data_IF_722278727887
#
_entry.id   IF_722278727887
#
_cell.length_a   1.000
_cell.length_b   1.000
_cell.length_c   1.000
_cell.angle_alpha   90.00
_cell.angle_beta   90.00
_cell.angle_gamma   90.00
#
_symmetry.space_group_name_H-M   'P 1'
#
loop_
_entity.id
_entity.type
_entity.pdbx_description
1 polymer ?
#
# COMPACT_ATOMS: atom_id res chain seq x y z
N UNK A 1 -24.28 8.97 -11.72
CA UNK A 1 -22.80 9.79 -10.84
C UNK A 1 -22.08 8.86 -11.33
N UNK A 2 -20.70 9.15 -11.68
CA UNK A 2 -19.87 8.51 -12.16
C UNK A 2 -18.76 8.25 -11.03
N UNK A 3 -18.26 6.62 -10.58
CA UNK A 3 -17.49 6.65 -9.51
C UNK A 3 -16.16 7.66 -9.69
N UNK A 4 -16.12 7.91 -8.03
CA UNK A 4 -15.13 9.07 -7.88
C UNK A 4 -14.29 8.43 -6.45
N UNK A 5 -12.77 8.05 -6.62
CA UNK A 5 -12.22 7.41 -5.92
C UNK A 5 -11.70 8.79 -4.49
N UNK A 6 -11.38 9.84 -4.83
CA UNK A 6 -11.57 10.70 -4.04
C UNK A 6 -12.49 11.20 -2.95
N UNK A 7 -14.08 11.19 -3.39
CA UNK A 7 -15.18 11.30 -2.95
C UNK A 7 -15.11 10.66 -1.41
N UNK A 8 -15.04 8.72 -2.40
CA UNK A 8 -15.06 7.78 -1.24
C UNK A 8 -14.65 7.60 -0.02
N UNK A 9 -12.49 7.86 -0.43
CA UNK A 9 -11.67 8.41 0.53
C UNK A 9 -12.36 9.79 1.12
N UNK A 10 -12.86 10.57 1.11
CA UNK A 10 -13.11 11.51 1.70
C UNK A 10 -14.01 11.35 2.88
N UNK A 11 -15.32 10.55 2.77
CA UNK A 11 -16.06 10.14 2.86
C UNK A 11 -15.82 9.12 4.54
N UNK A 12 -14.40 8.44 4.31
CA UNK A 12 -14.34 7.55 4.92
C UNK A 12 -13.12 8.53 5.98
N UNK A 13 -12.44 9.52 5.61
CA UNK A 13 -11.69 10.23 6.24
C UNK A 13 -12.02 10.99 7.66
N UNK A 14 -13.54 11.59 6.67
CA UNK A 14 -14.67 12.43 7.59
C UNK A 14 -15.04 11.55 8.78
N UNK A 15 -15.19 10.38 8.84
CA UNK A 15 -15.97 9.39 9.55
C UNK A 15 -15.27 9.08 10.85
N UNK A 16 -13.63 8.78 10.24
CA UNK A 16 -12.34 8.76 10.85
C UNK A 16 -12.06 10.01 11.56
N UNK A 17 -12.00 11.09 11.43
CA UNK A 17 -11.79 11.94 11.80
C UNK A 17 -12.61 12.70 12.85
N UNK A 18 -14.38 11.99 13.03
CA UNK A 18 -14.84 12.27 14.31
C UNK A 18 -14.85 11.76 15.51
N UNK A 19 -13.94 10.62 14.84
CA UNK A 19 -13.48 9.67 16.32
C UNK A 19 -12.15 9.37 16.30
N UNK A 20 -11.56 11.04 16.54
CA UNK A 20 -10.13 11.09 16.10
C UNK A 20 -9.64 10.43 17.42
N UNK A 21 -10.56 11.39 18.98
CA UNK A 21 -9.69 10.94 19.94
C UNK A 21 -9.66 9.60 20.47
N UNK A 22 -10.72 8.62 19.87
CA UNK A 22 -10.58 6.91 20.15
C UNK A 22 -9.90 6.49 19.37
N UNK A 23 -9.56 6.74 18.18
CA UNK A 23 -8.20 6.29 16.91
C UNK A 23 -7.15 6.75 17.45
N UNK A 24 -6.97 7.70 18.50
CA UNK A 24 -5.07 8.36 18.76
C UNK A 24 -4.85 9.25 17.58
N UNK A 25 -5.57 9.54 16.81
CA UNK A 25 -5.14 10.47 16.03
C UNK A 25 -5.28 11.59 16.23
N UNK A 26 -4.85 12.71 15.23
CA UNK A 26 -5.56 14.02 15.13
C UNK A 26 -5.47 14.62 13.85
N UNK A 27 -6.45 15.75 14.07
CA UNK A 27 -7.08 16.54 12.79
C UNK A 27 -6.52 18.03 13.01
N UNK A 28 -6.13 18.88 11.89
CA UNK A 28 -5.71 20.32 12.13
C UNK A 28 -5.93 20.59 10.78
N UNK A 29 -6.02 21.64 10.77
CA UNK A 29 -6.00 22.71 9.77
C UNK A 29 -4.82 23.51 9.34
N UNK A 30 -3.68 23.43 8.13
CA UNK A 30 -2.66 24.20 7.94
C UNK A 30 -3.52 25.90 7.72
N UNK A 31 -2.79 27.09 7.51
CA UNK A 31 -2.71 28.17 7.19
C UNK A 31 -3.26 28.46 5.48
N UNK A 32 -3.05 27.69 4.35
CA UNK A 32 -3.70 27.98 3.18
C UNK A 32 -4.96 27.04 3.31
N UNK A 33 -5.86 26.54 4.55
CA UNK A 33 -7.27 25.59 4.36
C UNK A 33 -6.88 24.55 4.02
N UNK A 34 -5.75 24.24 3.80
CA UNK A 34 -5.94 22.39 3.47
C UNK A 34 -5.98 20.90 5.03
N UNK A 35 -6.56 20.63 5.19
CA UNK A 35 -6.88 19.69 5.83
C UNK A 35 -5.82 18.45 6.71
N UNK A 36 -5.11 18.52 7.81
CA UNK A 36 -4.00 17.92 7.78
C UNK A 36 -4.52 16.78 9.03
N UNK A 37 -4.47 15.09 8.58
CA UNK A 37 -4.74 14.17 9.60
C UNK A 37 -3.32 13.23 9.88
N UNK A 38 -3.08 13.49 11.05
CA UNK A 38 -1.99 12.80 11.70
C UNK A 38 -2.48 11.13 12.19
N UNK A 39 -1.75 10.76 10.84
CA UNK A 39 -2.00 8.82 11.86
C UNK A 39 -0.83 7.99 12.68
N UNK A 40 -0.20 9.06 13.00
CA UNK A 40 1.02 8.28 13.92
C UNK A 40 2.55 9.24 13.77
N UNK A 41 3.03 10.20 13.65
CA UNK A 41 3.58 11.46 13.41
C UNK A 41 4.23 11.91 14.87
N UNK A 42 3.11 12.06 15.28
CA UNK A 42 3.12 12.69 16.43
C UNK A 42 2.01 12.46 17.70
N UNK A 43 1.36 11.23 17.15
CA UNK A 43 0.23 10.97 18.03
C UNK A 43 0.36 9.23 17.86
N UNK A 44 0.02 8.81 18.54
CA UNK A 44 0.12 6.84 18.46
C UNK A 44 -0.60 6.28 17.46
N UNK A 45 -1.69 6.62 17.07
CA UNK A 45 -2.28 6.08 15.99
C UNK A 45 -2.97 5.04 16.20
N UNK A 46 -3.36 3.72 15.99
CA UNK A 46 -3.53 2.23 15.54
C UNK A 46 -3.82 1.33 15.21
N UNK A 47 -4.17 0.26 15.62
CA UNK A 47 -4.52 -0.71 14.60
C UNK A 47 -6.03 -0.11 13.63
N UNK A 48 -7.16 0.20 14.22
CA UNK A 48 -8.58 0.46 13.78
C UNK A 48 -8.25 1.84 12.76
N UNK A 49 -6.66 2.84 13.44
CA UNK A 49 -6.72 4.06 12.61
C UNK A 49 -6.27 3.78 11.40
N UNK A 50 -5.08 2.44 11.42
CA UNK A 50 -4.57 2.06 10.19
C UNK A 50 -5.52 1.32 9.47
N UNK A 51 -6.46 0.68 9.72
CA UNK A 51 -7.51 -0.23 9.13
C UNK A 51 -8.35 0.94 7.98
N UNK A 52 -8.65 2.08 8.42
CA UNK A 52 -9.36 3.51 8.20
C UNK A 52 -8.12 3.89 7.15
N UNK A 53 -7.08 3.98 6.95
CA UNK A 53 -5.77 4.92 6.52
C UNK A 53 -5.51 3.57 5.44
N UNK A 54 -5.65 2.55 5.52
CA UNK A 54 -5.62 1.17 3.96
C UNK A 54 -7.06 1.42 3.18
N UNK A 55 -7.76 1.50 4.05
CA UNK A 55 -9.34 1.79 3.21
C UNK A 55 -8.80 3.32 2.26
N UNK A 56 -8.65 4.71 3.03
CA UNK A 56 -8.66 5.57 2.03
C UNK A 56 -7.49 5.16 1.12
N UNK A 57 -6.46 4.63 0.99
CA UNK A 57 -5.48 4.38 0.13
C UNK A 57 -6.10 3.18 -0.77
N UNK A 58 -6.78 2.55 -0.68
CA UNK A 58 -7.61 1.98 -1.85
C UNK A 58 -9.17 2.75 -2.41
N UNK A 59 -8.53 4.20 -2.15
CA UNK A 59 -10.31 4.76 -2.60
C UNK A 59 -11.48 3.92 -1.89
N UNK A 60 -11.70 3.97 -0.93
CA UNK A 60 -12.74 3.09 -0.62
C UNK A 60 -12.86 1.69 -1.40
N UNK A 61 -12.26 1.36 -2.61
CA UNK A 61 -12.91 -0.11 -2.97
C UNK A 61 -12.37 -1.42 -2.34
N UNK A 62 -11.77 -1.24 -1.41
CA UNK A 62 -11.97 -3.01 -0.48
C UNK A 62 -12.11 -2.80 0.74
N UNK A 63 -12.28 -3.83 1.31
CA UNK A 63 -12.19 -4.01 2.50
C UNK A 63 -11.13 -4.66 3.07
N UNK A 64 -11.09 -3.93 4.59
CA UNK A 64 -9.50 -4.35 5.31
C UNK A 64 -10.02 -5.26 6.87
N UNK A 65 -9.75 -6.07 7.01
CA UNK A 65 -9.86 -6.71 8.72
C UNK A 65 -8.97 -7.78 9.14
N UNK A 66 -9.10 -7.56 10.35
CA UNK A 66 -7.92 -8.07 11.03
C UNK A 66 -7.74 -9.73 11.37
N UNK A 67 -7.10 -10.98 11.36
CA UNK A 67 -7.45 -12.18 11.48
C UNK A 67 -5.32 -12.47 11.90
N UNK A 68 -5.77 -13.93 12.89
CA UNK A 68 -4.37 -13.91 12.68
C UNK A 68 -4.08 -15.59 11.88
N UNK A 69 -2.45 -14.92 11.75
CA UNK A 69 -1.86 -15.96 10.78
C UNK A 69 -1.04 -16.80 11.08
N UNK A 70 -0.81 -17.94 10.90
CA UNK A 70 0.17 -19.08 11.30
C UNK A 70 0.98 -18.91 10.49
N UNK A 71 2.43 -18.92 10.84
CA UNK A 71 3.65 -19.35 9.86
C UNK A 71 4.23 -20.87 10.74
N UNK A 72 3.57 -21.68 10.86
CA UNK A 72 4.02 -23.34 11.20
C UNK A 72 3.65 -23.04 13.19
N UNK A 73 4.76 -23.16 14.00
CA UNK A 73 4.83 -22.92 15.29
C UNK A 73 4.78 -21.47 16.13
N UNK A 74 4.12 -20.46 15.12
CA UNK A 74 4.16 -19.13 15.83
C UNK A 74 3.03 -18.65 14.97
N UNK A 75 2.10 -17.77 15.76
CA UNK A 75 1.32 -16.76 14.89
C UNK A 75 1.73 -15.33 15.09
N UNK A 76 0.84 -14.60 14.05
CA UNK A 76 1.19 -13.03 14.29
C UNK A 76 0.05 -12.76 13.94
N UNK A 77 -0.54 -11.22 14.22
CA UNK A 77 -1.74 -10.32 13.99
C UNK A 77 -1.01 -9.90 12.52
N UNK A 78 -2.68 -10.29 11.78
CA UNK A 78 -2.44 -9.57 10.24
C UNK A 78 -3.74 -9.15 9.82
N UNK A 79 -3.70 -8.47 8.42
CA UNK A 79 -4.77 -8.00 7.65
C UNK A 79 -5.23 -9.18 6.72
N UNK A 80 -6.09 -9.16 6.07
CA UNK A 80 -6.85 -9.11 5.17
C UNK A 80 -7.38 -8.16 4.00
N UNK A 81 -6.86 -7.84 2.99
CA UNK A 81 -7.55 -7.18 2.27
C UNK A 81 -8.88 -7.75 0.87
N UNK A 82 -9.87 -7.51 0.67
CA UNK A 82 -10.90 -8.04 -0.68
C UNK A 82 -10.72 -6.57 -1.20
N UNK A 83 -11.13 -7.18 -2.75
CA UNK A 83 -10.82 -5.81 -3.81
C UNK A 83 -11.34 -6.56 -4.88
N UNK A 84 -12.65 -6.10 -5.36
CA UNK A 84 -13.12 -6.25 -7.16
C UNK A 84 -12.71 -5.43 -7.21
N UNK A 85 -12.32 -5.85 -9.36
CA UNK A 85 -11.69 -4.72 -10.06
C UNK A 85 -10.43 -3.94 -9.63
N UNK A 86 -9.32 -5.19 -9.29
CA UNK A 86 -8.01 -4.19 -8.18
C UNK A 86 -7.22 -3.09 -9.31
N UNK A 87 -7.36 -2.66 -10.18
CA UNK A 87 -6.75 -1.86 -11.07
C UNK A 87 -6.89 -0.61 -10.45
N UNK A 88 -8.07 0.25 -10.26
CA UNK A 88 -8.81 1.23 -9.61
C UNK A 88 -7.79 1.23 -8.25
N UNK A 89 -8.14 0.74 -7.24
CA UNK A 89 -7.75 0.42 -5.46
C UNK A 89 -6.24 0.41 -5.69
N UNK A 90 -5.70 -0.68 -6.41
CA UNK A 90 -4.28 -1.30 -6.09
C UNK A 90 -3.28 -0.10 -7.20
N UNK A 91 -3.39 -0.01 -8.28
CA UNK A 91 -2.92 1.06 -9.18
C UNK A 91 -2.86 2.82 -9.12
N UNK A 92 -3.95 3.23 -9.51
CA UNK A 92 -4.68 3.80 -9.56
C UNK A 92 -4.87 5.20 -8.05
N UNK A 93 -4.72 3.94 -7.02
CA UNK A 93 -5.17 4.86 -5.83
C UNK A 93 -3.57 4.08 -4.79
N UNK A 94 -3.45 3.16 -4.63
CA UNK A 94 -2.99 2.40 -3.12
C UNK A 94 -1.57 2.69 -3.33
N UNK A 95 -1.19 2.41 -4.68
CA UNK A 95 0.32 2.15 -5.00
C UNK A 95 1.04 3.50 -4.63
N UNK A 96 2.19 3.63 -4.12
CA UNK A 96 3.02 4.32 -3.30
C UNK A 96 4.10 5.28 -4.71
N UNK A 97 3.13 5.66 -5.40
CA UNK A 97 4.00 5.80 -6.88
C UNK A 97 4.34 7.43 -7.32
N UNK A 98 3.79 8.56 -6.21
CA UNK A 98 3.52 9.86 -6.28
C UNK A 98 4.91 10.13 -5.31
N UNK A 99 6.02 10.74 -6.10
CA UNK A 99 7.18 11.31 -5.39
C UNK A 99 7.04 12.84 -4.74
N UNK A 100 6.75 12.88 -3.33
CA UNK A 100 6.48 15.06 -2.58
C UNK A 100 7.74 14.80 -2.35
N UNK A 101 8.18 15.75 -3.14
CA UNK A 101 9.48 16.58 -2.41
C UNK A 101 9.03 18.09 -2.23
N UNK A 102 8.98 18.23 -1.35
CA UNK A 102 9.22 20.31 -1.21
C UNK A 102 10.08 20.61 -0.24
N UNK A 103 10.53 21.37 -0.64
CA UNK A 103 11.87 21.92 0.40
C UNK A 103 12.63 20.98 0.95
N UNK A 104 12.13 20.78 2.57
CA UNK A 104 13.11 19.51 2.97
C UNK A 104 12.47 18.32 3.54
N UNK A 105 10.67 18.45 2.76
CA UNK A 105 10.14 17.44 2.92
C UNK A 105 10.02 16.18 1.76
N UNK A 106 10.00 15.21 2.53
CA UNK A 106 10.21 14.15 1.28
C UNK A 106 8.89 12.95 2.20
N UNK A 107 8.27 12.66 1.25
CA UNK A 107 7.05 11.31 1.24
C UNK A 107 7.04 10.39 0.48
N UNK A 108 6.72 9.41 0.10
CA UNK A 108 5.90 8.58 -0.98
C UNK A 108 4.34 8.97 -0.49
N UNK A 109 4.05 9.27 -1.83
CA UNK A 109 2.21 9.84 -1.55
C UNK A 109 1.55 8.02 -2.15
N UNK A 110 0.83 8.23 -1.83
CA UNK A 110 -0.51 7.05 -1.91
C UNK A 110 -2.24 7.43 -1.79
N UNK A 111 -2.81 6.72 -2.87
CA UNK A 111 -4.00 7.27 -2.29
C UNK A 111 -4.59 8.14 -3.56
N UNK A 112 -5.94 8.50 -3.55
CA UNK A 112 -6.67 8.68 -5.32
C UNK A 112 -6.53 9.72 -5.57
N UNK A 113 -5.74 10.94 -4.65
CA UNK A 113 -5.39 12.24 -4.99
C UNK A 113 -4.37 11.82 -6.80
N UNK A 114 -4.00 10.74 -6.60
CA UNK A 114 -2.78 10.50 -7.47
C UNK A 114 -3.80 10.42 -8.96
N UNK A 115 -4.77 9.86 -9.21
CA UNK A 115 -5.50 9.75 -10.10
C UNK A 115 -6.39 11.31 -10.47
N UNK A 116 -6.31 11.94 -10.00
CA UNK A 116 -6.50 13.43 -10.43
C UNK A 116 -4.95 14.06 -10.84
N UNK A 117 -4.38 13.86 -10.30
CA UNK A 117 -3.09 14.35 -10.72
C UNK A 117 -2.31 13.80 -11.83
N UNK A 118 -2.39 12.47 -11.98
CA UNK A 118 -1.52 11.99 -12.42
C UNK A 118 -0.03 12.61 -13.34
N UNK A 119 0.41 12.26 -12.53
CA UNK A 119 1.93 12.97 -12.64
C UNK A 119 2.97 11.59 -12.97
N UNK A 120 2.45 10.18 -12.37
CA UNK A 120 2.98 9.26 -12.82
C UNK A 120 2.83 8.88 -14.12
N UNK A 121 4.11 8.30 -14.54
CA UNK A 121 3.82 7.29 -16.59
C UNK A 121 3.15 6.56 -16.46
N UNK A 122 2.54 5.43 -14.95
CA UNK A 122 1.31 4.32 -15.00
C UNK A 122 0.07 5.04 -15.39
N UNK A 123 -0.07 6.73 -15.22
CA UNK A 123 -1.37 6.85 -15.62
C UNK A 123 -1.45 6.91 -17.40
N UNK A 124 -0.11 6.62 -17.95
CA UNK A 124 -0.71 6.70 -19.50
C UNK A 124 -0.85 4.59 -19.59
N UNK A 125 -0.78 4.09 -18.76
CA UNK A 125 -0.79 2.38 -19.32
C UNK A 125 -1.84 2.55 -18.64
N UNK A 126 -2.83 2.29 -17.41
CA UNK A 126 -3.77 2.43 -16.55
C UNK A 126 -4.73 3.15 -17.06
N UNK A 127 -4.62 4.27 -18.22
CA UNK A 127 -5.71 5.38 -18.62
C UNK A 127 -6.91 5.47 -17.53
N UNK A 128 -6.74 5.47 -16.09
CA UNK A 128 -7.14 6.21 -15.15
C UNK A 128 -7.32 7.71 -14.83
N UNK A 129 -8.66 8.05 -14.54
CA UNK A 129 -8.86 9.35 -14.02
C UNK A 129 -9.76 9.89 -13.20
N UNK A 130 -9.75 10.17 -12.14
CA UNK A 130 -10.53 10.55 -11.45
C UNK A 130 -11.35 11.93 -10.85
N UNK A 131 -12.36 12.27 -11.76
CA UNK A 131 -13.21 14.01 -11.50
C UNK A 131 -13.54 14.22 -9.72
N UNK A 132 -13.02 14.65 -9.33
CA UNK A 132 -13.45 15.59 -8.03
C UNK A 132 -13.00 16.52 -7.60
N UNK A 133 -13.89 17.40 -6.68
CA UNK A 133 -13.80 19.06 -6.41
C UNK A 133 -12.90 18.87 -4.91
N UNK A 134 -12.51 17.70 -4.29
CA UNK A 134 -11.33 17.47 -3.29
C UNK A 134 -10.08 16.46 -3.64
N UNK A 135 -9.15 16.45 -2.81
CA UNK A 135 -8.45 15.64 -3.29
C UNK A 135 -7.61 14.73 -1.82
N UNK A 136 -7.55 13.51 -1.84
CA UNK A 136 -7.03 12.94 -0.53
C UNK A 136 -5.74 11.96 -0.83
N UNK A 137 -4.64 12.83 -0.21
CA UNK A 137 -3.50 12.33 -0.65
C UNK A 137 -2.94 11.37 1.28
N UNK A 138 -2.07 9.95 0.96
CA UNK A 138 -1.45 9.18 2.25
C UNK A 138 -0.33 9.79 1.74
N UNK A 139 0.50 9.85 2.82
CA UNK A 139 2.03 10.12 3.13
C UNK A 139 2.74 9.55 3.91
N UNK A 140 3.70 8.19 3.33
CA UNK A 140 3.88 7.87 4.23
C UNK A 140 5.66 8.46 4.89
N UNK A 141 5.71 9.27 6.39
CA UNK A 141 6.52 9.89 6.20
C UNK A 141 6.63 10.24 8.04
N UNK A 142 8.10 10.04 8.82
CA UNK A 142 8.18 10.53 9.85
C UNK A 142 8.05 11.99 10.22
N UNK A 143 7.68 13.07 9.02
CA UNK A 143 7.54 14.42 9.80
C UNK A 143 6.17 14.85 8.68
N UNK A 144 5.41 15.96 9.74
CA UNK A 144 4.60 16.39 9.01
C UNK A 144 4.55 17.11 7.77
N UNK A 145 3.71 17.20 7.21
CA UNK A 145 3.80 17.95 5.51
C UNK A 145 3.23 19.80 5.80
N UNK A 146 3.82 20.34 5.11
CA UNK A 146 3.69 21.86 4.97
C UNK A 146 2.73 22.06 4.12
N UNK A 147 2.38 23.66 4.47
CA UNK A 147 1.52 24.59 3.47
C UNK A 147 2.27 24.43 1.84
N UNK A 148 3.48 24.11 1.96
CA UNK A 148 4.18 24.27 0.35
C UNK A 148 3.76 22.14 -0.33
N UNK A 149 3.77 21.71 0.79
CA UNK A 149 3.00 20.48 0.48
C UNK A 149 1.76 19.94 -0.07
N UNK A 150 0.83 20.85 0.57
CA UNK A 150 -0.82 21.22 -0.19
C UNK A 150 -0.94 21.68 -1.01
N UNK A 151 -0.26 22.97 -1.53
CA UNK A 151 0.16 23.96 -2.60
C UNK A 151 0.32 23.14 -3.49
N UNK A 152 0.89 22.59 -3.77
CA UNK A 152 1.63 21.55 -4.54
C UNK A 152 0.81 20.25 -4.57
N UNK A 153 0.34 19.70 -4.38
CA UNK A 153 -0.83 18.71 -4.51
C UNK A 153 -1.91 19.49 -5.36
N UNK A 154 -2.75 20.21 -4.30
CA UNK A 154 -3.81 21.60 -4.73
C UNK A 154 -3.51 21.67 -6.29
N UNK A 155 -2.59 21.95 -6.94
CA UNK A 155 -1.97 22.55 -8.06
C UNK A 155 -2.13 21.31 -9.37
N UNK A 156 -1.40 20.20 -9.13
CA UNK A 156 -1.34 19.22 -9.48
C UNK A 156 -2.33 18.35 -9.80
N UNK A 157 -3.46 18.18 -8.76
CA UNK A 157 -4.93 17.95 -8.70
C UNK A 157 -6.03 18.67 -9.45
N UNK A 158 -5.06 20.24 -9.90
CA UNK A 158 -6.57 21.53 -10.26
C UNK A 158 -7.13 21.78 -9.04
N UNK A 159 -6.66 22.10 -8.44
CA UNK A 159 -8.38 22.04 -7.04
C UNK A 159 -7.83 23.18 -6.30
N UNK A 160 -8.29 24.08 -5.19
CA UNK A 160 -8.07 24.53 -4.47
C UNK A 160 -7.20 23.91 -2.77
N UNK A 161 -6.34 24.71 -2.30
CA UNK A 161 -5.93 24.07 -1.78
C UNK A 161 -6.38 23.64 -0.20
N UNK A 162 -7.79 24.60 -0.18
CA UNK A 162 -8.69 24.02 0.77
C UNK A 162 -9.79 22.60 1.01
N UNK A 163 -9.36 22.07 -0.63
CA UNK A 163 -9.74 21.36 -0.78
C UNK A 163 -8.97 20.17 -0.92
N UNK A 164 -8.14 19.90 0.00
CA UNK A 164 -7.40 18.95 0.35
C UNK A 164 -7.04 18.65 0.83
N UNK A 165 -6.87 17.25 1.47
CA UNK A 165 -6.64 16.82 2.60
C UNK A 165 -5.47 15.99 2.41
N UNK A 166 -4.58 16.02 3.70
CA UNK A 166 -3.13 15.49 3.69
C UNK A 166 -3.50 14.32 5.13
N UNK A 167 -3.34 13.04 4.55
CA UNK A 167 -3.19 12.14 5.63
C UNK A 167 -1.68 11.55 5.82
N UNK A 168 -1.04 11.81 7.50
CA UNK A 168 0.18 11.10 7.03
C UNK A 168 0.47 9.96 8.51
N UNK A 169 1.28 9.13 8.19
CA UNK A 169 1.66 7.99 8.92
C UNK A 169 3.48 7.89 8.94
N UNK A 170 4.04 7.41 9.80
CA UNK A 170 5.25 7.10 10.09
C UNK A 170 4.76 5.90 9.86
N UNK A 171 6.29 4.92 8.67
CA UNK A 171 6.31 3.31 8.62
C UNK A 171 6.51 2.95 10.45
N UNK A 172 7.17 3.81 11.33
CA UNK A 172 7.42 2.94 12.51
C UNK A 172 5.63 3.07 13.29
N UNK A 173 4.91 3.99 13.03
CA UNK A 173 3.56 3.47 13.79
C UNK A 173 2.75 2.43 13.45
N UNK A 174 1.67 2.10 14.58
CA UNK A 174 0.97 1.11 14.64
C UNK A 174 -0.22 0.96 12.87
N UNK A 175 -0.39 2.38 12.62
CA UNK A 175 -1.10 3.13 11.56
C UNK A 175 0.09 2.75 9.85
N UNK A 176 0.98 3.03 10.43
CA UNK A 176 1.93 2.83 9.17
C UNK A 176 2.15 1.29 8.80
N UNK A 177 2.20 0.48 9.92
CA UNK A 177 2.65 -1.27 9.62
C UNK A 177 1.31 -1.37 9.14
N UNK A 178 0.31 -0.73 9.42
CA UNK A 178 -1.51 -1.62 9.03
C UNK A 178 -1.47 -1.58 7.54
N UNK A 179 -1.17 -0.14 7.04
CA UNK A 179 -1.41 0.12 5.35
C UNK A 179 -0.39 -0.76 4.50
N UNK A 180 1.05 -0.53 5.40
CA UNK A 180 1.94 -1.21 4.53
C UNK A 180 1.43 -2.69 4.53
N UNK A 181 1.06 -3.66 5.49
CA UNK A 181 0.33 -5.14 5.04
C UNK A 181 -0.75 -4.91 4.08
N UNK A 182 -1.43 -4.12 4.29
CA UNK A 182 -2.84 -3.95 3.43
C UNK A 182 -2.59 -3.94 1.94
N UNK A 183 -1.31 -3.74 1.94
CA UNK A 183 -0.19 -3.43 0.05
C UNK A 183 -0.63 -4.90 -0.44
N UNK A 184 -0.59 -5.99 0.26
CA UNK A 184 -0.53 -7.36 -0.41
C UNK A 184 -1.13 -7.45 -1.84
N UNK A 185 -2.49 -7.30 -2.25
CA UNK A 185 -3.19 -7.11 -3.40
C UNK A 185 -2.33 -6.12 -4.51
N UNK A 186 -1.74 -4.75 -3.75
CA UNK A 186 -1.39 -3.89 -4.44
C UNK A 186 0.28 -4.45 -5.25
N UNK A 187 1.31 -5.12 -4.32
CA UNK A 187 2.06 -5.39 -4.56
C UNK A 187 1.94 -6.50 -5.54
N UNK A 188 1.13 -7.46 -5.77
CA UNK A 188 0.74 -8.32 -6.47
C UNK A 188 0.09 -7.67 -7.81
N UNK A 189 -0.83 -6.58 -7.71
CA UNK A 189 -0.61 -6.04 -9.37
C UNK A 189 0.22 -5.66 -9.70
N UNK A 190 1.34 -4.74 -9.02
CA UNK A 190 1.99 -3.80 -9.84
C UNK A 190 3.02 -5.09 -10.39
N UNK A 191 3.41 -6.17 -9.38
CA UNK A 191 4.10 -7.15 -9.79
C UNK A 191 3.81 -7.30 -11.26
N UNK A 192 2.48 -7.88 -11.41
CA UNK A 192 2.13 -8.52 -12.94
C UNK A 192 2.23 -6.81 -14.14
N UNK A 193 1.76 -6.16 -13.37
CA UNK A 193 2.03 -5.03 -14.31
C UNK A 193 3.14 -4.90 -15.27
N UNK A 194 4.65 -4.75 -14.38
CA UNK A 194 6.03 -4.64 -14.66
C UNK A 194 6.05 -6.12 -15.51
N UNK A 195 5.49 -7.41 -15.12
CA UNK A 195 5.62 -8.67 -16.09
C UNK A 195 5.36 -8.64 -17.17
N UNK A 196 4.73 -7.73 -17.71
CA UNK A 196 3.67 -7.34 -18.83
C UNK A 196 1.97 -8.14 -19.13
N UNK A 197 1.23 -8.38 -18.02
CA UNK A 197 0.54 -8.87 -18.15
C UNK A 197 -0.46 -7.81 -18.20
N UNK A 198 -1.21 -8.12 -18.79
CA UNK A 198 -2.48 -7.34 -18.92
C UNK A 198 -3.63 -7.35 -17.57
N UNK A 199 -3.11 -6.01 -16.22
CA UNK A 199 -4.20 -6.34 -15.35
C UNK A 199 -5.71 -5.72 -15.52
N UNK A 200 -5.84 -5.51 -16.72
CA UNK A 200 -7.62 -5.07 -16.41
C UNK A 200 -8.61 -6.46 -16.90
N UNK A 201 -7.23 -7.81 -17.26
CA UNK A 201 -7.83 -9.48 -16.78
C UNK A 201 -8.53 -10.06 -15.31
N UNK A 202 -7.63 -9.02 -14.70
CA UNK A 202 -7.83 -9.51 -12.94
C UNK A 202 -8.97 -8.98 -12.44
N UNK A 203 -10.25 -9.82 -12.10
CA UNK A 203 -11.44 -9.90 -11.67
C UNK A 203 -11.25 -9.32 -10.49
N UNK A 204 -10.63 -9.91 -9.04
CA UNK A 204 -10.92 -9.75 -7.97
C UNK A 204 -9.32 -10.51 -7.31
N UNK A 205 -9.19 -9.39 -5.97
CA UNK A 205 -8.04 -9.65 -5.71
C UNK A 205 -8.83 -9.98 -4.15
N UNK A 206 -7.89 -11.17 -3.38
CA UNK A 206 -7.93 -11.08 -1.85
C UNK A 206 -6.44 -11.74 -1.43
N UNK A 207 -5.84 -10.71 -0.60
CA UNK A 207 -4.50 -10.63 0.31
C UNK A 207 -4.75 -10.80 1.55
N UNK A 208 -3.67 -11.86 1.98
CA UNK A 208 -3.52 -11.31 3.93
C UNK A 208 -2.27 -11.04 4.08
N UNK A 209 -1.51 -10.67 4.61
CA UNK A 209 -0.08 -9.91 5.57
C UNK A 209 -0.31 -9.71 6.82
N UNK A 210 0.69 -10.37 7.11
CA UNK A 210 1.32 -10.07 8.53
C UNK A 210 1.52 -8.57 9.45
N UNK A 211 1.27 -7.96 9.92
CA UNK A 211 1.64 -6.76 10.74
C UNK A 211 2.87 -6.79 11.45
N UNK A 212 3.52 -5.80 10.97
CA UNK A 212 5.23 -5.83 11.50
C UNK A 212 5.24 -5.51 12.86
N UNK A 213 6.00 -6.44 13.89
CA UNK A 213 5.96 -6.11 15.17
C UNK A 213 6.68 -4.34 15.51
N UNK A 214 5.93 -4.03 16.38
CA UNK A 214 7.24 -2.39 16.65
C UNK A 214 8.16 -2.18 16.49
N UNK A 215 8.78 -1.26 15.86
CA UNK A 215 10.22 -0.95 16.15
C UNK A 215 10.70 -0.31 16.29
N UNK A 216 12.13 0.12 17.38
CA UNK A 216 12.57 1.05 18.23
C UNK A 216 12.94 2.26 17.12
N UNK A 217 13.69 2.05 15.86
CA UNK A 217 13.89 2.97 14.63
C UNK A 217 13.58 3.38 13.49
N UNK A 218 13.35 4.17 12.37
CA UNK A 218 12.79 3.87 11.61
C UNK A 218 13.27 3.11 10.18
N UNK A 219 14.36 2.58 10.29
CA UNK A 219 15.42 1.38 9.07
C UNK A 219 15.00 0.14 9.84
N UNK A 220 14.72 -0.14 11.35
CA UNK A 220 13.76 -1.63 11.72
C UNK A 220 12.75 -2.10 11.16
N UNK A 221 11.87 -0.63 11.16
CA UNK A 221 10.58 -0.39 10.84
C UNK A 221 10.35 -0.58 9.51
N UNK A 222 11.11 -0.43 8.81
CA UNK A 222 10.87 -0.07 7.04
C UNK A 222 11.60 -1.92 6.48
N UNK A 223 12.58 -1.84 7.49
CA UNK A 223 13.13 -3.72 7.08
C UNK A 223 11.60 -4.76 7.65
N UNK A 224 11.15 -4.66 8.72
CA UNK A 224 10.21 -5.34 9.60
C UNK A 224 8.79 -5.00 8.13
N UNK A 225 8.32 -4.02 8.11
CA UNK A 225 6.81 -3.84 6.97
C UNK A 225 7.07 -4.86 5.92
N UNK A 226 8.72 -4.36 5.08
CA UNK A 226 8.94 -5.03 4.09
C UNK A 226 9.24 -6.66 3.85
N UNK A 227 9.75 -6.72 5.36
CA UNK A 227 9.80 -8.82 5.48
C UNK A 227 8.56 -9.20 5.60
N UNK A 228 7.29 -8.72 6.20
CA UNK A 228 5.96 -8.95 6.37
C UNK A 228 5.03 -9.19 5.17
N UNK A 229 5.51 -8.77 3.78
CA UNK A 229 5.28 -8.60 2.80
C UNK A 229 5.80 -9.58 2.08
N UNK A 230 7.08 -9.44 2.08
CA UNK A 230 8.15 -10.64 1.34
C UNK A 230 7.88 -11.48 1.71
N UNK A 231 8.27 -12.28 2.96
CA UNK A 231 8.26 -13.29 3.40
C UNK A 231 6.66 -13.96 4.16
N UNK A 232 5.32 -13.34 4.45
CA UNK A 232 4.83 -13.79 4.82
C UNK A 232 3.22 -13.49 4.15
N UNK A 233 3.26 -12.25 3.22
CA UNK A 233 1.78 -12.26 2.41
C UNK A 233 1.57 -13.18 1.84
N UNK A 234 -0.03 -14.10 1.50
CA UNK A 234 -0.63 -14.59 0.76
C UNK A 234 -1.77 -13.68 -0.60
N UNK A 235 -1.40 -13.90 -2.04
CA UNK A 235 -2.10 -13.63 -2.62
C UNK A 235 -3.36 -14.29 -3.40
N UNK A 236 -4.51 -14.16 -3.28
CA UNK A 236 -5.52 -15.07 -4.07
C UNK A 236 -5.84 -14.05 -5.56
N UNK A 237 -6.06 -14.38 -6.51
CA UNK A 237 -6.14 -13.61 -7.74
C UNK A 237 -7.34 -14.14 -8.47
N UNK A 238 -8.54 -14.07 -9.36
CA UNK A 238 -8.95 -14.41 -10.14
C UNK A 238 -9.01 -13.39 -10.94
N UNK A 239 -8.52 -14.49 -12.48
CA UNK A 239 -8.26 -13.49 -13.68
C UNK A 239 -9.19 -14.38 -14.94
N UNK A 240 -9.33 -13.35 -15.77
CA UNK A 240 -10.32 -13.49 -17.35
C UNK A 240 -8.94 -13.45 -18.20
N UNK A 241 -8.24 -14.49 -18.23
CA UNK A 241 -7.08 -14.79 -19.13
C UNK A 241 -6.86 -16.45 -19.67
N UNK A 242 -6.41 -16.73 -20.35
CA UNK A 242 -5.71 -18.31 -21.08
C UNK A 242 -4.92 -18.61 -19.80
N UNK A 243 -4.50 -19.93 -19.77
CA UNK A 243 -4.19 -20.67 -19.36
C UNK A 243 -2.44 -20.45 -19.46
N UNK A 244 -2.00 -20.35 -20.20
CA UNK A 244 -0.78 -20.53 -21.01
C UNK A 244 -0.36 -18.77 -20.39
N UNK A 245 -1.22 -17.96 -20.75
CA UNK A 245 -0.78 -16.44 -20.14
C UNK A 245 -0.43 -16.55 -18.45
N UNK A 246 -0.86 -17.19 -17.58
CA UNK A 246 -0.99 -17.39 -16.25
C UNK A 246 -0.03 -18.50 -15.91
N UNK A 247 0.58 -19.54 -16.87
CA UNK A 247 1.45 -20.20 -16.47
C UNK A 247 2.91 -19.64 -16.66
N UNK A 248 2.90 -18.79 -18.03
CA UNK A 248 4.48 -17.80 -18.23
C UNK A 248 4.98 -16.98 -17.58
N UNK A 249 3.91 -16.82 -16.09
CA UNK A 249 3.96 -15.83 -15.66
C UNK A 249 4.33 -16.13 -14.34
N UNK A 250 3.84 -17.24 -13.20
CA UNK A 250 3.29 -17.45 -12.04
C UNK A 250 4.25 -18.13 -11.58
N UNK A 251 5.33 -18.55 -11.70
CA UNK A 251 6.52 -18.80 -10.96
C UNK A 251 7.32 -17.15 -10.98
N UNK A 252 7.38 -16.39 -11.49
CA UNK A 252 8.08 -14.77 -11.48
C UNK A 252 7.50 -13.88 -10.52
N UNK A 253 5.96 -14.89 -10.64
CA UNK A 253 5.37 -13.10 -9.49
C UNK A 253 5.70 -13.13 -7.98
N UNK A 254 5.82 -14.31 -7.35
CA UNK A 254 6.42 -14.36 -5.61
C UNK A 254 8.07 -13.54 -5.87
N UNK A 255 7.93 -13.11 -4.58
CA UNK A 255 9.53 -12.30 -4.27
C UNK A 255 10.32 -13.38 -4.19
N UNK A 256 10.16 -14.39 -3.71
CA UNK A 256 11.38 -15.79 -4.00
C UNK A 256 11.72 -15.60 -5.55
N UNK A 257 11.23 -15.19 -6.46
CA UNK A 257 11.80 -15.03 -8.26
C UNK A 257 12.75 -14.11 -8.12
N UNK A 258 13.61 -13.12 -7.33
CA UNK A 258 13.92 -12.06 -7.39
C UNK A 258 15.02 -12.68 -6.53
N UNK A 259 16.92 -12.02 -7.59
CA UNK A 259 17.77 -11.99 -6.93
C UNK A 259 18.23 -11.56 -5.76
N UNK A 260 17.67 -10.78 -5.03
CA UNK A 260 18.35 -10.49 -3.76
C UNK A 260 16.98 -11.28 -2.35
N UNK A 261 16.35 -11.96 -3.14
CA UNK A 261 15.42 -13.31 -1.58
C UNK A 261 16.36 -14.08 -1.09
N UNK A 262 15.73 -14.17 0.08
CA UNK A 262 16.72 -15.00 1.17
C UNK A 262 17.17 -14.38 2.33
N UNK A 263 16.97 -13.04 2.61
CA UNK A 263 17.95 -12.09 3.47
C UNK A 263 16.80 -11.10 3.98
N UNK A 264 17.11 -10.64 5.37
CA UNK A 264 16.42 -9.68 5.64
C UNK A 264 16.00 -8.12 4.96
N UNK A 265 15.21 -7.69 5.13
CA UNK A 265 15.17 -5.78 4.28
C UNK A 265 15.95 -5.10 4.72
N UNK A 266 16.21 -4.89 5.87
CA UNK A 266 17.27 -4.30 6.48
C UNK A 266 18.42 -4.58 6.74
N UNK A 267 19.18 -5.78 5.96
CA UNK A 267 20.41 -5.95 5.86
C UNK A 267 20.89 -6.06 4.18
N UNK A 268 19.25 -5.99 3.87
CA UNK A 268 19.75 -5.71 2.01
C UNK A 268 19.92 -4.25 1.61
N UNK A 269 19.11 -3.49 2.43
CA UNK A 269 18.94 -1.75 2.77
C UNK A 269 20.48 -1.37 2.93
N UNK A 270 21.23 -1.77 3.98
CA UNK A 270 22.46 -1.78 4.53
C UNK A 270 23.55 -2.10 3.76
N UNK A 271 23.26 -3.47 2.70
CA UNK A 271 24.44 -3.56 1.97
C UNK A 271 24.61 -2.97 0.52
N UNK A 272 23.39 -2.61 -0.04
CA UNK A 272 23.47 -1.23 -0.85
C UNK A 272 23.32 -0.03 -0.36
N UNK A 273 24.21 0.04 0.37
CA UNK A 273 24.10 1.90 1.05
C UNK A 273 23.07 2.56 1.36
N UNK A 274 21.80 1.88 1.76
CA UNK A 274 20.58 2.87 1.42
C UNK A 274 20.36 2.89 0.10
N UNK A 275 20.61 2.18 -0.62
CA UNK A 275 19.98 2.80 -2.09
C UNK A 275 18.55 1.85 -2.42
N UNK A 276 17.46 2.24 -2.19
CA UNK A 276 16.55 1.80 -3.04
C UNK A 276 16.51 1.03 -4.34
N UNK A 277 17.16 1.77 -5.47
CA UNK A 277 17.06 1.82 -6.71
C UNK A 277 17.99 0.52 -7.11
N UNK A 278 18.76 0.06 -6.36
CA UNK A 278 19.92 -0.80 -6.22
C UNK A 278 19.56 -2.64 -5.63
N UNK A 279 18.34 -2.33 -5.30
CA UNK A 279 17.38 -3.11 -4.81
C UNK A 279 16.56 -4.02 -5.94
N UNK A 280 16.65 -5.38 -6.28
CA UNK A 280 15.73 -6.00 -7.80
C UNK A 280 14.41 -5.20 -7.25
N UNK A 281 13.84 -4.71 -8.34
CA UNK A 281 12.39 -4.05 -7.76
C UNK A 281 11.27 -5.28 -7.81
N UNK A 282 11.87 -6.12 -8.23
CA UNK A 282 11.06 -7.88 -8.29
C UNK A 282 10.96 -8.51 -7.27
N UNK A 283 11.24 -7.40 -5.96
CA UNK A 283 11.46 -8.43 -4.53
C UNK A 283 10.06 -7.97 -4.18
N UNK A 284 9.99 -6.29 -4.36
CA UNK A 284 8.80 -6.19 -4.02
C UNK A 284 7.31 -6.83 -4.68
N UNK A 285 7.06 -7.94 -4.13
CA UNK A 285 6.50 -9.14 -4.53
C UNK A 285 5.61 -9.74 -3.05
N UNK A 286 4.68 -10.87 -3.14
CA UNK A 286 4.14 -11.31 -2.16
C UNK A 286 5.06 -12.36 -1.94
N UNK A 287 4.89 -13.00 -1.45
CA UNK A 287 5.28 -14.52 -0.46
C UNK A 287 4.69 -15.36 -1.32
N UNK A 288 3.35 -15.46 -1.35
CA UNK A 288 3.19 -16.77 -2.28
C UNK A 288 1.66 -16.26 -2.64
N UNK A 289 1.76 -16.74 -3.96
CA UNK A 289 0.53 -16.07 -4.94
C UNK A 289 0.09 -17.60 -5.54
N UNK A 290 -1.86 -17.44 -5.63
CA UNK A 290 -2.29 -18.21 -6.23
C UNK A 290 -3.27 -17.57 -7.43
N UNK A 291 -3.12 -18.23 -8.60
CA UNK A 291 -4.24 -17.26 -9.40
C UNK A 291 -4.99 -17.93 -10.02
N UNK A 292 -6.80 -18.25 -9.78
CA UNK A 292 -7.20 -18.96 -10.61
C UNK A 292 -7.87 -18.65 -11.91
N UNK A 293 -7.81 -19.11 -12.80
CA UNK A 293 -8.66 -18.53 -14.21
C UNK A 293 -10.28 -18.57 -14.05
N UNK A 294 -11.04 -17.83 -14.39
CA UNK A 294 -12.12 -17.89 -14.31
C UNK A 294 -13.17 -19.19 -15.49
N UNK A 295 -12.60 -18.73 -16.66
CA UNK A 295 -13.03 -19.50 -17.87
C UNK A 295 -12.77 -20.57 -17.62
N UNK A 296 -11.39 -21.12 -17.27
CA UNK A 296 -10.91 -22.45 -17.26
C UNK A 296 -11.27 -23.49 -15.74
N UNK A 297 -11.49 -22.59 -14.86
CA UNK A 297 -11.46 -22.97 -13.59
C UNK A 297 -10.16 -23.89 -12.70
N UNK A 298 -9.05 -23.43 -13.76
CA UNK A 298 -7.66 -24.14 -13.16
C UNK A 298 -6.93 -22.95 -11.96
N UNK A 299 -6.73 -23.61 -10.73
CA UNK A 299 -5.97 -22.38 -10.30
C UNK A 299 -3.84 -22.97 -10.45
N UNK A 300 -3.75 -22.18 -10.52
CA UNK A 300 -2.03 -21.89 -10.62
C UNK A 300 -1.32 -21.27 -8.91
N UNK A 301 -0.07 -22.06 -8.84
CA UNK A 301 0.24 -21.66 -7.60
C UNK A 301 1.62 -21.35 -7.56
N UNK A 302 2.05 -20.50 -6.74
CA UNK A 302 3.80 -20.18 -6.70
C UNK A 302 4.31 -19.68 -5.28
N UNK A 303 5.27 -19.45 -5.08
CA UNK A 303 5.92 -19.04 -3.51
C UNK A 303 6.06 -19.76 -2.70
N UNK A 304 6.16 -19.31 -1.69
CA UNK A 304 5.94 -19.87 -0.30
C UNK A 304 6.46 -19.11 0.90
N UNK A 305 6.12 -18.91 1.93
CA UNK A 305 6.15 -18.74 3.39
C UNK A 305 7.43 -19.00 4.11
N UNK A 306 8.32 -17.56 4.07
CA UNK A 306 9.58 -18.18 4.55
C UNK A 306 9.61 -17.59 6.22
N UNK A 307 9.04 -18.74 7.07
CA UNK A 307 8.72 -18.43 8.43
C UNK A 307 10.18 -18.61 9.00
N UNK A 308 11.29 -18.64 8.77
CA UNK A 308 12.78 -18.28 9.69
C UNK A 308 12.86 -17.04 9.11
N UNK A 309 12.88 -16.25 7.95
CA UNK A 309 13.26 -14.64 8.14
C UNK A 309 12.29 -13.99 8.88
N UNK A 310 10.42 -14.35 8.79
CA UNK A 310 9.73 -13.47 9.78
C UNK A 310 10.12 -13.72 11.00
N UNK A 311 10.24 -15.00 11.32
CA UNK A 311 10.82 -15.00 12.88
C UNK A 311 11.79 -14.46 13.43
N UNK A 312 12.91 -14.44 12.31
CA UNK A 312 14.06 -13.89 12.71
C UNK A 312 13.79 -11.84 12.54
N UNK A 313 13.17 -11.59 11.64
CA UNK A 313 12.38 -10.11 11.58
C UNK A 313 11.93 -9.57 12.86
N UNK A 314 10.54 -10.40 12.84
CA UNK A 314 9.81 -9.77 13.78
C UNK A 314 9.63 -10.60 15.36
N UNK A 315 10.21 -11.59 15.54
CA UNK A 315 10.36 -11.73 16.99
C UNK A 315 11.76 -12.14 17.18
N UNK A 316 12.52 -12.20 16.41
CA UNK A 316 14.23 -12.13 16.98
C UNK A 316 14.85 -10.17 17.29
#
# INVERSE_FOLDING_TARGET
>A
MSLSLNRRAGEILDRIAEQSAALGISVSTLTNGARLVDFGVKVPGGLLAGKGLSEICLGGLGEVAFLPLSYGDFSLLGVSVAIDGPVLPCLGSQYAGWKIQRGKFFAMGSGPARAMARTEKLFETIRIQDEADSAVLVLESGRLPTEEVADYVAEKCGIKPDRVSLAVASTRSMAGAVQIAARSVETAMHKLLELGFDVTKVLSGFGVCPIATAAADDLTAIGRTNDCVLYGSEVFLTVSATDGEIEALIDKIPSSSSRDYGQLFGELFKRYDGDFYKIDPFLFSPAKTSITNAASGRTYRAGRFNAELLRASLLG
#
